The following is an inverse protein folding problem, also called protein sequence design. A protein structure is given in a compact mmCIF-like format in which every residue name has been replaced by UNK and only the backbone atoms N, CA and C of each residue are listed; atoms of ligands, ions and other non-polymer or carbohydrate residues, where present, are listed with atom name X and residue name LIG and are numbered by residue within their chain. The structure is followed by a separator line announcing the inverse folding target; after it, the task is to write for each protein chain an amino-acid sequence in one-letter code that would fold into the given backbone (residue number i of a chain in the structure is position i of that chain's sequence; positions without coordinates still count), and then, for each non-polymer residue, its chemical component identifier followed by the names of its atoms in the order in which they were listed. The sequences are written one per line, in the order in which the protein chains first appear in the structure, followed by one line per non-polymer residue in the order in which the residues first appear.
data_IF_478004277194
#
_entry.id   IF_478004277194
#
_cell.length_a   1.000
_cell.length_b   1.000
_cell.length_c   1.000
_cell.angle_alpha   90.00
_cell.angle_beta   90.00
_cell.angle_gamma   90.00
#
_symmetry.space_group_name_H-M   'P 1'
#
loop_
_entity.id
_entity.type
_entity.pdbx_description
1 polymer ?
#
# COMPACT_ATOMS: atom_id res chain seq x y z
N UNK A 1 -5.54 10.77 36.82
CA UNK A 1 -4.03 11.19 35.71
C UNK A 1 -4.82 10.36 34.37
N UNK A 2 -5.17 10.90 33.58
CA UNK A 2 -5.46 10.37 32.53
C UNK A 2 -4.64 9.60 31.28
N UNK A 3 -4.36 8.29 31.24
CA UNK A 3 -3.49 7.49 30.15
C UNK A 3 -3.32 7.92 28.77
N UNK A 4 -2.45 7.96 28.58
CA UNK A 4 -2.25 8.36 27.10
C UNK A 4 -0.54 8.47 26.50
N UNK A 5 -0.29 6.79 26.84
CA UNK A 5 1.22 6.62 26.02
C UNK A 5 0.75 6.10 24.39
N UNK A 6 -0.23 5.65 24.37
CA UNK A 6 -0.32 4.83 23.17
C UNK A 6 -0.64 5.79 22.07
N UNK A 7 -1.27 6.90 21.60
CA UNK A 7 -0.99 7.79 20.52
C UNK A 7 -0.20 8.66 19.46
N UNK A 8 1.09 8.54 20.36
CA UNK A 8 2.27 9.12 20.02
C UNK A 8 3.16 7.21 19.30
N UNK A 9 2.45 6.16 18.75
CA UNK A 9 2.88 5.48 18.56
C UNK A 9 2.38 4.81 17.25
N UNK A 10 1.43 5.52 16.73
CA UNK A 10 0.38 4.95 15.37
C UNK A 10 1.32 5.65 14.25
N UNK A 11 2.28 6.62 14.50
CA UNK A 11 2.60 7.42 13.01
C UNK A 11 4.22 6.83 12.23
N UNK A 12 4.27 5.02 12.57
CA UNK A 12 5.89 4.74 12.01
C UNK A 12 5.42 3.37 11.41
N UNK A 13 5.86 3.45 10.11
CA UNK A 13 5.52 1.97 9.63
C UNK A 13 6.91 0.97 10.11
N UNK A 14 6.42 -0.30 10.72
CA UNK A 14 7.37 -1.14 11.11
C UNK A 14 8.51 -1.65 10.00
N UNK A 15 9.55 -1.65 9.98
CA UNK A 15 11.03 -1.88 9.72
C UNK A 15 11.00 -2.89 8.39
N UNK A 16 9.95 -3.79 8.99
CA UNK A 16 9.65 -5.05 8.19
C UNK A 16 8.67 -5.04 6.79
N UNK A 17 8.07 -3.98 6.80
CA UNK A 17 7.46 -3.43 5.65
C UNK A 17 8.01 -2.57 4.47
N UNK A 18 9.22 -1.87 5.09
CA UNK A 18 10.07 -1.33 4.15
C UNK A 18 10.63 -1.85 3.17
N UNK A 19 11.10 -1.68 2.23
CA UNK A 19 12.23 -2.02 1.06
C UNK A 19 11.07 -2.20 0.15
N UNK A 20 11.92 -3.33 -0.64
CA UNK A 20 11.25 -4.01 -2.36
C UNK A 20 10.05 -5.09 -1.53
N UNK A 21 9.22 -5.30 -2.55
CA UNK A 21 8.33 -6.58 -2.41
C UNK A 21 7.91 -6.67 -3.50
N UNK A 22 7.64 -8.15 -3.99
CA UNK A 22 7.33 -8.69 -5.15
C UNK A 22 6.14 -9.56 -5.23
N UNK A 23 5.16 -9.21 -6.12
CA UNK A 23 3.91 -10.28 -6.23
C UNK A 23 4.02 -11.57 -6.88
N UNK A 24 3.48 -12.47 -6.98
CA UNK A 24 3.77 -13.84 -7.60
C UNK A 24 3.60 -13.59 -8.97
N UNK A 25 3.42 -12.24 -9.90
CA UNK A 25 3.31 -12.19 -11.19
C UNK A 25 4.41 -11.32 -11.53
N UNK A 26 5.56 -11.31 -10.08
CA UNK A 26 6.90 -10.34 -10.95
C UNK A 26 6.77 -9.03 -11.00
N UNK A 27 6.04 -8.55 -10.49
CA UNK A 27 5.52 -6.79 -10.34
C UNK A 27 6.01 -6.30 -8.87
N UNK A 28 6.51 -5.31 -8.36
CA UNK A 28 7.42 -4.85 -7.88
C UNK A 28 6.65 -3.99 -6.62
N UNK A 29 6.53 -3.75 -5.26
CA UNK A 29 6.01 -2.85 -4.70
C UNK A 29 7.90 -2.07 -4.02
N UNK A 30 7.34 -0.74 -3.86
CA UNK A 30 8.57 -0.33 -3.62
C UNK A 30 8.33 0.75 -1.80
N UNK A 31 8.76 0.59 -0.81
CA UNK A 31 8.10 1.51 0.55
C UNK A 31 8.89 1.86 1.00
N UNK A 32 9.64 3.41 1.08
CA UNK A 32 10.49 3.69 1.33
C UNK A 32 9.74 5.10 2.69
N UNK A 33 10.57 5.38 3.83
CA UNK A 33 10.33 6.25 4.52
C UNK A 33 10.45 8.07 3.81
N UNK A 34 8.93 8.39 4.63
CA UNK A 34 9.38 10.01 4.32
C UNK A 34 8.92 10.63 5.44
N UNK A 35 8.47 12.08 5.47
CA UNK A 35 8.35 13.05 6.82
C UNK A 35 6.78 12.53 7.32
N UNK A 36 6.97 12.41 8.72
CA UNK A 36 5.86 11.73 9.57
C UNK A 36 5.53 10.31 8.94
N UNK A 37 4.18 10.28 8.93
CA UNK A 37 2.98 9.26 8.90
C UNK A 37 2.91 8.83 6.96
N UNK A 38 3.74 10.18 6.30
CA UNK A 38 4.00 9.43 4.51
C UNK A 38 5.29 9.14 4.47
N UNK A 39 5.09 8.23 3.47
CA UNK A 39 6.25 7.29 2.54
C UNK A 39 6.42 7.79 1.02
N UNK A 40 6.95 7.24 0.52
CA UNK A 40 7.45 7.36 -0.59
C UNK A 40 7.30 5.58 -1.63
N UNK A 41 5.82 5.71 -2.27
CA UNK A 41 5.87 4.38 -2.80
C UNK A 41 5.92 4.67 -4.30
N UNK A 42 6.66 3.56 -4.74
CA UNK A 42 6.69 2.91 -6.33
C UNK A 42 6.38 1.68 -5.86
N UNK A 43 5.73 1.49 -7.59
CA UNK A 43 4.76 0.22 -8.53
C UNK A 43 5.67 -0.05 -10.11
N UNK A 44 6.30 -1.17 -10.02
CA UNK A 44 6.60 -1.12 -11.26
C UNK A 44 5.89 -2.77 -11.96
N UNK A 45 5.62 -2.85 -13.70
CA UNK A 45 5.50 -4.08 -13.51
C UNK A 45 6.08 -5.40 -13.68
N UNK A 46 6.09 -6.39 -14.18
CA UNK A 46 7.32 -7.81 -14.19
C UNK A 46 8.65 -7.14 -14.94
N UNK A 47 8.68 -6.67 -15.82
CA UNK A 47 9.51 -5.94 -16.36
C UNK A 47 10.32 -4.56 -16.16
N UNK A 48 9.81 -4.53 -14.88
CA UNK A 48 10.20 -3.58 -13.76
C UNK A 48 10.28 -1.72 -14.43
N UNK A 49 9.37 -1.70 -15.25
CA UNK A 49 8.76 -0.48 -15.74
C UNK A 49 7.81 0.49 -14.53
N UNK A 50 8.23 1.05 -14.25
CA UNK A 50 6.33 1.79 -13.74
C UNK A 50 5.31 2.05 -14.44
N UNK A 51 4.65 1.71 -13.87
CA UNK A 51 2.84 2.13 -14.07
C UNK A 51 2.62 3.15 -15.10
N UNK A 52 1.93 3.27 -15.94
CA UNK A 52 1.27 4.30 -16.33
C UNK A 52 0.03 4.67 -16.06
N UNK A 53 -0.37 6.10 -14.81
CA UNK A 53 -1.20 6.16 -14.25
C UNK A 53 -2.13 7.75 -15.08
N UNK A 54 -3.38 7.43 -15.31
CA UNK A 54 -3.74 8.29 -15.94
C UNK A 54 -5.25 8.90 -15.63
N UNK A 55 -5.32 10.43 -15.76
CA UNK A 55 -6.61 10.66 -15.02
C UNK A 55 -7.86 11.07 -16.41
N UNK A 56 -9.12 11.47 -16.30
CA UNK A 56 -9.74 11.76 -17.14
C UNK A 56 -9.32 12.87 -18.14
N UNK A 57 -8.57 13.74 -17.53
CA UNK A 57 -7.52 14.57 -18.67
C UNK A 57 -7.00 13.95 -19.40
N UNK A 58 -6.72 13.03 -19.58
CA UNK A 58 -5.57 12.27 -20.33
C UNK A 58 -4.07 12.70 -19.60
N UNK A 59 -4.00 13.31 -18.51
CA UNK A 59 -2.87 13.44 -17.88
C UNK A 59 -2.02 12.26 -17.36
N UNK A 60 -0.96 12.06 -17.33
CA UNK A 60 -0.14 11.02 -17.36
C UNK A 60 0.67 10.95 -16.05
N UNK A 61 1.19 10.11 -14.62
CA UNK A 61 1.84 10.33 -14.23
C UNK A 61 2.56 8.45 -13.76
N UNK A 62 3.91 8.32 -13.99
CA UNK A 62 4.14 7.17 -13.48
C UNK A 62 4.13 6.93 -12.09
N UNK A 63 3.92 5.58 -12.17
CA UNK A 63 3.52 5.28 -10.15
C UNK A 63 4.92 4.95 -9.55
N UNK A 64 6.13 5.87 -9.62
CA UNK A 64 7.11 6.25 -9.12
C UNK A 64 6.96 7.57 -7.93
N UNK A 65 7.89 7.38 -6.76
CA UNK A 65 7.94 8.32 -5.50
C UNK A 65 6.43 8.72 -5.70
N UNK A 66 5.24 8.03 -5.32
CA UNK A 66 3.80 8.55 -5.52
C UNK A 66 3.66 8.70 -3.50
N UNK A 67 3.53 9.51 -2.87
CA UNK A 67 3.25 9.76 -1.41
C UNK A 67 2.07 8.68 -1.16
N UNK A 68 2.42 8.08 -0.15
CA UNK A 68 1.78 7.09 0.39
C UNK A 68 1.59 7.48 2.01
N UNK A 69 0.34 7.95 2.18
CA UNK A 69 0.09 8.40 3.98
C UNK A 69 -0.75 7.16 4.48
N UNK A 70 0.08 6.86 5.76
CA UNK A 70 -0.03 5.48 6.93
C UNK A 70 -1.35 6.01 7.28
N UNK A 71 -2.53 5.58 7.38
CA UNK A 71 -3.80 5.11 8.15
C UNK A 71 -3.78 3.94 9.29
N UNK A 72 -4.87 4.62 9.73
CA UNK A 72 -5.36 3.16 10.81
C UNK A 72 -7.14 3.13 10.89
N UNK A 73 -7.12 1.97 10.68
CA UNK A 73 -8.96 2.23 10.69
C UNK A 73 -9.44 1.12 11.77
N UNK A 74 -9.82 1.87 13.48
CA UNK A 74 -10.08 1.36 14.50
C UNK A 74 -10.98 1.02 14.52
N UNK A 75 -11.98 0.41 13.53
CA UNK A 75 -13.18 -0.41 13.42
C UNK A 75 -12.85 -1.53 13.28
N UNK A 76 -11.59 -1.92 12.78
CA UNK A 76 -11.03 -3.29 12.35
C UNK A 76 -10.07 -3.40 12.82
N UNK A 77 -9.17 -2.53 13.60
CA UNK A 77 -7.56 -3.32 14.05
C UNK A 77 -6.16 -2.91 12.96
N UNK A 78 -6.92 -1.86 11.83
CA UNK A 78 -6.22 -2.22 10.52
C UNK A 78 -4.99 -1.46 10.26
N UNK A 79 -4.02 -1.28 10.10
CA UNK A 79 -3.11 -0.32 9.27
C UNK A 79 -3.24 -0.53 7.90
N UNK A 80 -2.91 0.41 7.28
CA UNK A 80 -3.05 0.22 5.81
C UNK A 80 -2.52 1.93 5.38
N UNK A 81 -1.71 1.74 4.17
CA UNK A 81 -1.05 3.08 3.56
C UNK A 81 -2.23 3.25 2.46
N UNK A 82 -2.68 4.17 2.21
CA UNK A 82 -3.42 5.34 1.10
C UNK A 82 -2.70 5.76 0.46
N UNK A 83 -2.75 5.70 -0.93
CA UNK A 83 -1.91 6.36 -2.40
C UNK A 83 -2.74 7.00 -3.14
N UNK A 84 -3.13 8.24 -3.43
CA UNK A 84 -3.82 8.66 -3.93
C UNK A 84 -2.76 8.55 -5.62
N UNK A 85 -3.81 8.19 -6.72
CA UNK A 85 -3.40 8.01 -7.69
C UNK A 85 -3.28 9.21 -9.07
N UNK A 86 -2.50 9.85 -9.77
CA UNK A 86 -2.69 10.68 -10.52
C UNK A 86 -2.54 12.38 -9.51
N UNK A 87 -3.77 13.10 -9.49
CA UNK A 87 -4.10 14.83 -9.39
C UNK A 87 -4.45 14.60 -7.43
N UNK A 88 -4.11 15.50 -7.17
CA UNK A 88 -4.65 15.36 -5.35
C UNK A 88 -5.90 15.77 -5.41
N UNK A 89 -6.77 15.15 -4.58
CA UNK A 89 -8.17 15.34 -4.96
C UNK A 89 -8.95 14.82 -5.57
N UNK A 90 -9.04 14.50 -6.44
CA UNK A 90 -9.47 13.97 -7.87
C UNK A 90 -8.72 12.29 -8.35
N UNK A 91 -7.81 11.77 -7.45
CA UNK A 91 -7.64 10.64 -8.65
C UNK A 91 -8.08 9.01 -7.35
N UNK A 92 -7.95 8.15 -8.15
CA UNK A 92 -8.43 6.82 -7.31
C UNK A 92 -7.39 6.33 -6.13
N UNK A 93 -8.20 5.88 -5.12
CA UNK A 93 -7.44 5.54 -3.86
C UNK A 93 -6.83 4.04 -3.72
N UNK A 94 -5.00 3.93 -3.83
CA UNK A 94 -5.02 2.67 -3.85
C UNK A 94 -4.59 2.10 -2.31
N UNK A 95 -5.09 1.01 -1.76
CA UNK A 95 -4.83 0.88 -0.19
C UNK A 95 -3.73 -0.29 -0.13
N UNK A 96 -2.74 -0.66 0.67
CA UNK A 96 -2.03 -1.29 0.82
C UNK A 96 -2.13 -1.66 2.76
N UNK A 97 -3.23 -2.80 2.68
CA UNK A 97 -3.08 -3.19 3.92
C UNK A 97 -1.74 -3.90 4.24
N UNK A 98 -1.66 -3.75 5.75
CA UNK A 98 -0.08 -4.32 6.27
C UNK A 98 -0.65 -5.53 7.10
N UNK A 99 -0.07 -7.05 6.85
CA UNK A 99 -0.97 -7.82 7.22
C UNK A 99 0.07 -8.72 7.31
N UNK A 100 0.02 -9.94 8.48
CA UNK A 100 0.97 -10.68 9.00
C UNK A 100 0.34 -12.54 8.33
N UNK A 101 0.91 -13.26 7.49
CA UNK A 101 0.65 -14.50 8.03
C UNK A 101 1.00 -15.23 8.75
N UNK A 102 0.65 -16.04 9.35
CA UNK A 102 0.94 -17.19 11.13
C UNK A 102 -0.43 -18.61 10.62
N UNK A 103 -0.23 -19.04 11.89
CA UNK A 103 -0.60 -20.43 11.73
C UNK A 103 -2.49 -20.14 11.86
N UNK A 104 -3.04 -18.88 11.67
CA UNK A 104 -4.69 -18.70 11.67
C UNK A 104 -4.44 -18.56 10.07
N UNK A 105 -3.85 -18.57 9.47
CA UNK A 105 -3.88 -17.58 7.81
C UNK A 105 -3.45 -15.94 8.19
N UNK A 106 -4.20 -15.79 7.31
CA UNK A 106 -4.01 -14.12 6.51
C UNK A 106 -4.11 -12.86 7.94
N UNK A 107 -3.65 -11.89 8.62
CA UNK A 107 -4.36 -11.44 9.55
C UNK A 107 -3.67 -10.29 9.85
N UNK A 108 -4.72 -9.04 10.33
CA UNK A 108 -4.31 -7.32 10.23
C UNK A 108 -2.89 -7.29 11.33
N UNK A 109 -1.89 -6.96 10.47
CA UNK A 109 -1.01 -5.94 11.19
C UNK A 109 -1.33 -5.63 12.59
N UNK A 110 -1.39 -6.11 13.87
CA UNK A 110 -1.52 -5.00 14.62
C UNK A 110 -0.46 -4.53 15.73
N UNK A 111 -0.22 -3.20 16.33
CA UNK A 111 0.64 -3.25 17.13
C UNK A 111 1.03 -4.31 18.47
N UNK A 112 0.15 -4.95 18.70
CA UNK A 112 -0.05 -5.67 20.17
C UNK A 112 0.32 -7.43 19.28
N UNK A 113 0.04 -7.15 18.11
CA UNK A 113 0.51 -8.82 17.30
C UNK A 113 1.17 -8.69 16.50
N UNK A 114 2.80 -8.64 16.65
CA UNK A 114 3.71 -9.09 15.78
C UNK A 114 4.49 -10.54 15.17
N UNK A 115 3.72 -11.13 15.57
CA UNK A 115 3.91 -12.43 14.74
C UNK A 115 3.70 -12.89 13.84
N UNK A 116 4.35 -13.01 12.88
CA UNK A 116 4.18 -13.59 11.51
C UNK A 116 4.87 -13.07 10.38
N UNK A 117 4.52 -13.66 9.11
CA UNK A 117 5.38 -13.25 8.05
C UNK A 117 4.95 -12.23 7.50
N UNK A 118 5.56 -10.93 7.21
CA UNK A 118 4.75 -9.34 6.65
C UNK A 118 3.94 -9.93 5.12
N UNK A 119 3.09 -9.77 4.91
CA UNK A 119 2.63 -9.65 3.99
C UNK A 119 1.79 -8.15 3.67
N UNK A 120 2.29 -7.75 2.13
CA UNK A 120 1.15 -6.34 1.87
C UNK A 120 -0.11 -6.88 1.02
N UNK A 121 -1.19 -6.60 1.56
CA UNK A 121 -2.02 -6.71 0.37
C UNK A 121 -2.71 -5.89 -0.05
N UNK A 122 -2.79 -5.87 -1.39
CA UNK A 122 -3.29 -4.06 -2.17
C UNK A 122 -5.29 -4.46 -2.10
N UNK A 123 -5.91 -3.71 -2.09
CA UNK A 123 -6.96 -3.11 -1.88
C UNK A 123 -7.44 -1.91 -2.65
N UNK A 124 -8.08 -2.12 -3.62
CA UNK A 124 -8.89 -1.02 -4.20
C UNK A 124 -10.06 -0.41 -3.34
N UNK A 125 -9.38 1.34 -3.15
CA UNK A 125 -10.02 1.99 -2.26
C UNK A 125 -11.55 2.53 -2.75
N UNK A 126 -11.86 3.69 -2.49
CA UNK A 126 -12.54 4.61 -3.53
C UNK A 126 -12.02 5.25 -4.26
N UNK A 127 -13.17 4.80 -5.98
CA UNK A 127 -12.67 5.04 -6.78
C UNK A 127 -13.93 6.52 -6.80
N UNK A 128 -13.81 7.21 -7.76
CA UNK A 128 -14.91 8.59 -8.25
C UNK A 128 -15.21 7.77 -9.60
N UNK A 129 -16.32 7.62 -10.43
CA UNK A 129 -16.45 7.14 -11.56
C UNK A 129 -17.60 5.91 -10.83
N UNK A 130 -18.70 6.47 -10.83
CA UNK A 130 -19.66 5.43 -10.10
C UNK A 130 -20.53 5.18 -11.67
N UNK A 131 -19.40 5.15 -12.91
CA UNK A 131 -20.20 4.74 -14.21
C UNK A 131 -18.83 3.24 -14.38
N UNK A 132 -20.25 2.28 -14.29
CA UNK A 132 -19.28 0.70 -14.60
C UNK A 132 -19.24 0.83 -16.59
N UNK A 133 -19.17 1.61 -17.21
CA UNK A 133 -18.88 2.11 -18.87
C UNK A 133 -17.84 2.84 -19.19
N UNK A 134 -17.31 3.67 -17.61
CA UNK A 134 -15.78 4.56 -18.37
C UNK A 134 -14.39 3.93 -17.95
N UNK A 135 -14.26 3.39 -19.24
CA UNK A 135 -12.98 2.75 -18.95
C UNK A 135 -11.71 3.70 -18.80
N UNK A 136 -11.81 4.58 -18.28
CA UNK A 136 -10.89 5.82 -18.21
C UNK A 136 -10.42 6.35 -16.82
N UNK A 137 -11.06 5.40 -15.87
CA UNK A 137 -10.65 5.75 -14.65
C UNK A 137 -10.57 4.42 -13.37
N UNK A 138 -10.07 3.67 -13.66
CA UNK A 138 -9.78 2.43 -12.90
C UNK A 138 -8.81 1.96 -13.08
N UNK A 139 -8.52 1.48 -11.68
CA UNK A 139 -7.27 0.60 -10.93
C UNK A 139 -6.35 -0.49 -11.75
N UNK A 140 -6.94 -0.97 -12.80
CA UNK A 140 -6.47 -2.09 -13.55
C UNK A 140 -4.93 -2.16 -13.57
N UNK A 141 -4.19 -1.05 -14.02
CA UNK A 141 -2.83 -0.88 -14.00
C UNK A 141 -2.19 -1.46 -12.53
N UNK A 142 -2.71 -1.10 -10.85
CA UNK A 142 -2.56 -1.65 -9.79
C UNK A 142 -2.37 -3.21 -9.85
N UNK A 143 -1.08 -3.71 -9.19
CA UNK A 143 -1.09 -5.33 -9.17
C UNK A 143 -2.16 -5.25 -7.69
N UNK A 144 -3.36 -6.75 -7.54
CA UNK A 144 -3.99 -6.77 -6.97
C UNK A 144 -3.55 -7.96 -6.30
N UNK A 145 -2.43 -8.80 -6.49
CA UNK A 145 -2.44 -9.71 -5.93
C UNK A 145 -0.94 -9.22 -4.40
N UNK A 146 -1.25 -10.15 -3.52
CA UNK A 146 -0.57 -10.41 -2.51
C UNK A 146 1.07 -10.09 -2.51
N UNK A 147 1.39 -8.36 -1.94
CA UNK A 147 3.05 -8.65 -2.05
C UNK A 147 4.02 -9.05 -1.23
N UNK A 148 4.73 -9.87 -1.23
CA UNK A 148 5.44 -10.47 -0.51
C UNK A 148 7.09 -10.54 -0.54
N UNK A 149 8.14 -9.97 0.68
CA UNK A 149 9.24 -10.12 0.50
C UNK A 149 10.03 -11.25 0.00
N UNK A 150 10.46 -10.88 -0.96
CA UNK A 150 12.15 -11.98 -1.09
C UNK A 150 12.55 -12.34 0.00
N UNK A 151 12.44 -13.60 0.61
CA UNK A 151 13.27 -14.32 1.54
C UNK A 151 14.65 -14.16 0.87
N UNK A 152 15.51 -13.25 1.96
CA UNK A 152 17.01 -12.99 1.64
C UNK A 152 17.29 -14.65 1.64
N UNK A 153 17.73 -15.36 0.06
CA UNK A 153 18.66 -16.85 0.15
C UNK A 153 19.47 -16.79 1.32
N UNK A 154 19.41 -17.56 1.73
CA UNK A 154 20.70 -17.73 3.21
C UNK A 154 22.33 -18.38 2.19
N UNK A 155 23.35 -16.87 2.63
CA UNK A 155 24.34 -17.08 2.20
C UNK A 155 25.23 -18.41 2.44
#
# INVERSE_FOLDING_TARGET
MPLTPLLNRLIWLPRCFLGAWQDSTGRQLHLWRNKGNKLLVSIHGADKQPFTLSDLDENTWPSIDLEGTLKYNKSNDTSYISIEAGQSGLGPTYELYLCLWNKRGLTPYSWLNKKGIPIIKPNIGLGLYDDWEDHLGVPWAWPLEDFHKKIPRPK
#
